data_IF_276340703500
#
_entry.id   IF_276340703500
#
_cell.length_a   1.000
_cell.length_b   1.000
_cell.length_c   1.000
_cell.angle_alpha   90.00
_cell.angle_beta   90.00
_cell.angle_gamma   90.00
#
_symmetry.space_group_name_H-M   'P 1'
#
loop_
_entity.id
_entity.type
_entity.pdbx_description
1 polymer ?
#
# COMPACT_ATOMS: atom_id res chain seq x y z
N UNK A 1 -2.32 -20.30 -3.56
CA UNK A 1 -2.93 -19.37 -4.13
C UNK A 1 -2.17 -19.91 -5.77
N UNK A 2 -3.02 -20.53 -6.80
CA UNK A 2 -2.57 -21.30 -8.25
C UNK A 2 -3.19 -19.92 -9.02
N UNK A 3 -2.07 -19.95 -9.80
CA UNK A 3 -2.14 -19.26 -11.04
C UNK A 3 -2.31 -20.41 -12.61
N UNK A 4 -3.42 -20.54 -13.32
CA UNK A 4 -3.72 -21.18 -14.57
C UNK A 4 -4.14 -21.99 -14.26
N UNK A 5 -4.48 -23.20 -15.27
CA UNK A 5 -5.18 -24.15 -14.32
C UNK A 5 -4.32 -25.73 -15.44
N UNK A 6 -4.37 -26.99 -14.89
CA UNK A 6 -3.73 -28.07 -15.05
C UNK A 6 -1.91 -27.75 -14.80
N UNK A 7 -1.28 -28.33 -15.98
CA UNK A 7 0.06 -28.80 -15.97
C UNK A 7 1.12 -27.53 -16.15
N UNK A 8 -0.06 -26.32 -15.77
CA UNK A 8 0.93 -25.12 -16.36
C UNK A 8 0.74 -24.14 -14.73
N UNK A 9 -0.20 -24.85 -13.62
CA UNK A 9 -0.19 -23.97 -12.78
C UNK A 9 0.85 -23.75 -11.90
N UNK A 10 1.30 -22.49 -11.95
CA UNK A 10 1.75 -21.74 -11.23
C UNK A 10 1.02 -21.26 -9.46
N UNK A 11 2.12 -22.24 -8.48
CA UNK A 11 1.93 -21.96 -7.26
C UNK A 11 2.29 -20.99 -6.97
N UNK A 12 1.80 -19.76 -6.59
CA UNK A 12 2.56 -18.53 -6.22
C UNK A 12 2.59 -18.23 -4.49
N UNK A 13 1.58 -18.67 -3.87
CA UNK A 13 1.50 -18.24 -2.27
C UNK A 13 1.02 -19.54 -2.10
N UNK A 14 1.86 -20.18 -1.08
CA UNK A 14 1.96 -21.05 0.09
C UNK A 14 0.48 -20.65 0.80
N UNK A 15 0.74 -21.96 1.92
CA UNK A 15 -0.17 -21.79 3.02
C UNK A 15 0.36 -20.65 4.17
N UNK A 16 -0.56 -19.56 4.55
CA UNK A 16 -0.30 -18.01 4.81
C UNK A 16 -0.69 -17.65 5.45
N UNK A 17 -1.13 -17.22 6.83
CA UNK A 17 -1.92 -17.26 8.10
C UNK A 17 -1.53 -15.49 8.24
N UNK A 18 -2.04 -14.57 7.94
CA UNK A 18 -1.44 -12.86 8.32
C UNK A 18 -2.90 -12.25 9.03
N UNK A 19 -2.21 -11.74 10.05
CA UNK A 19 -3.22 -10.60 11.24
C UNK A 19 -2.64 -8.93 10.56
N UNK A 20 -3.84 -8.30 10.17
CA UNK A 20 -3.35 -7.00 10.42
C UNK A 20 -4.38 -6.23 11.93
N UNK A 21 -3.66 -5.49 12.82
CA UNK A 21 -4.38 -4.92 13.42
C UNK A 21 -5.49 -3.54 12.75
N UNK A 22 -6.46 -3.25 13.18
CA UNK A 22 -7.29 -2.10 12.98
C UNK A 22 -6.34 -0.76 13.30
N UNK A 23 -6.15 0.28 12.11
CA UNK A 23 -5.23 1.39 12.49
C UNK A 23 -3.81 1.19 12.11
N UNK A 24 -3.50 0.16 11.86
CA UNK A 24 -2.04 0.19 11.65
C UNK A 24 -1.33 -0.18 10.52
N UNK A 25 -0.03 0.00 9.97
CA UNK A 25 0.49 -0.11 8.78
C UNK A 25 1.35 -1.56 9.33
N UNK A 26 0.93 -2.77 8.18
CA UNK A 26 2.09 -3.62 8.13
C UNK A 26 2.69 -3.38 6.41
N UNK A 27 4.19 -3.81 6.37
CA UNK A 27 4.74 -3.97 5.33
C UNK A 27 5.28 -5.47 5.05
N UNK A 28 4.70 -5.97 3.72
CA UNK A 28 5.12 -7.34 3.26
C UNK A 28 6.67 -6.72 2.81
N UNK A 29 7.41 -7.12 2.64
CA UNK A 29 8.51 -7.44 1.93
C UNK A 29 8.95 -8.63 1.79
N UNK A 30 10.02 -8.87 0.79
CA UNK A 30 10.85 -10.24 0.38
C UNK A 30 11.20 -10.25 -1.04
N UNK A 31 11.73 -10.82 -1.69
CA UNK A 31 11.87 -11.55 -3.02
C UNK A 31 11.38 -10.65 -3.88
N UNK A 32 11.77 -10.25 -5.30
CA UNK A 32 10.78 -10.49 -6.45
C UNK A 32 10.77 -11.52 -6.58
N UNK A 33 8.83 -11.79 -7.26
CA UNK A 33 8.27 -12.79 -7.14
C UNK A 33 8.17 -13.75 -6.22
N UNK A 34 8.46 -13.49 -4.73
CA UNK A 34 7.82 -14.38 -4.21
C UNK A 34 6.51 -14.30 -3.51
N UNK A 35 5.40 -13.74 -4.34
CA UNK A 35 3.53 -13.42 -4.49
C UNK A 35 3.21 -11.85 -3.41
N UNK A 36 4.21 -11.43 -3.02
CA UNK A 36 3.82 -10.05 -2.29
C UNK A 36 2.28 -9.50 -3.05
N UNK A 37 2.45 -9.45 -4.32
CA UNK A 37 1.40 -8.57 -5.61
C UNK A 37 -0.08 -9.46 -5.12
N UNK A 38 0.62 -10.88 -5.44
CA UNK A 38 -0.41 -11.34 -5.36
C UNK A 38 -1.28 -11.27 -3.95
N UNK A 39 -0.76 -11.68 -2.95
CA UNK A 39 -1.40 -11.78 -1.54
C UNK A 39 -1.71 -10.34 -1.48
N UNK A 40 -1.61 -9.38 -1.99
CA UNK A 40 -1.91 -7.96 -1.42
C UNK A 40 -3.33 -8.25 -2.41
N UNK A 41 -3.15 -8.20 -3.80
CA UNK A 41 -4.85 -8.73 -4.84
C UNK A 41 -5.66 -9.77 -4.56
N UNK A 42 -5.01 -10.35 -3.51
CA UNK A 42 -6.23 -11.52 -2.70
C UNK A 42 -7.05 -10.46 -1.75
N UNK A 43 -6.22 -9.61 -0.78
CA UNK A 43 -7.22 -8.90 0.21
C UNK A 43 -7.93 -7.84 -0.07
N UNK A 44 -7.57 -7.48 -1.72
CA UNK A 44 -7.94 -6.48 -2.37
C UNK A 44 -9.58 -7.24 -2.79
N UNK A 45 -9.32 -8.48 -2.98
CA UNK A 45 -10.84 -9.35 -3.65
C UNK A 45 -10.71 -9.34 -4.94
N UNK A 46 -9.55 -9.04 -5.59
CA UNK A 46 -9.55 -8.73 -7.38
C UNK A 46 -9.03 -9.80 -7.97
N UNK A 47 -8.74 -10.97 -6.62
CA UNK A 47 -8.43 -12.06 -7.25
C UNK A 47 -8.77 -13.56 -5.64
N UNK A 48 -9.66 -14.43 -6.51
CA UNK A 48 -9.95 -15.08 -5.18
C UNK A 48 -9.27 -16.63 -4.89
N UNK A 49 -8.77 -16.35 -3.63
CA UNK A 49 -7.62 -17.65 -3.16
C UNK A 49 -8.44 -19.00 -3.67
N UNK A 50 -7.38 -19.95 -3.95
CA UNK A 50 -7.83 -21.30 -4.06
C UNK A 50 -7.87 -22.09 -2.89
N UNK A 51 -7.31 -21.53 -1.83
CA UNK A 51 -7.67 -22.09 -0.40
C UNK A 51 -7.67 -20.92 0.71
N UNK A 52 -8.72 -21.30 1.52
CA UNK A 52 -8.47 -20.31 2.72
C UNK A 52 -9.54 -19.05 2.39
N UNK A 53 -9.43 -18.07 3.06
CA UNK A 53 -9.98 -16.82 3.07
C UNK A 53 -9.24 -15.78 3.63
N UNK A 54 -10.11 -14.35 3.32
CA UNK A 54 -9.60 -13.13 3.75
C UNK A 54 -11.12 -12.99 4.73
N UNK A 55 -10.71 -12.16 5.90
CA UNK A 55 -11.61 -12.07 6.93
C UNK A 55 -11.45 -10.54 7.24
N UNK A 56 -12.56 -9.54 7.68
CA UNK A 56 -12.59 -8.79 8.76
C UNK A 56 -12.94 -8.76 9.56
N UNK A 57 -12.57 -8.51 10.47
CA UNK A 57 -13.57 -8.60 11.92
C UNK A 57 -14.62 -9.98 12.12
N UNK A 58 -13.91 -11.18 11.42
CA UNK A 58 -14.14 -12.79 11.62
C UNK A 58 -15.02 -12.81 10.53
N UNK A 59 -15.45 -12.05 9.82
CA UNK A 59 -16.22 -12.03 8.27
C UNK A 59 -15.69 -11.88 7.08
N UNK A 60 -15.70 -12.78 5.94
CA UNK A 60 -15.00 -12.85 4.88
C UNK A 60 -15.38 -11.51 4.44
N UNK A 61 -14.16 -11.10 3.59
CA UNK A 61 -14.25 -9.56 2.92
C UNK A 61 -14.99 -9.45 2.14
N UNK A 62 -15.93 -8.74 2.19
CA UNK A 62 -17.03 -8.32 0.88
C UNK A 62 -16.34 -7.21 0.15
N UNK A 63 -16.28 -7.06 -0.51
CA UNK A 63 -15.51 -5.44 -1.03
C UNK A 63 -17.23 -4.48 -1.67
N UNK A 64 -18.00 -4.76 -1.78
CA UNK A 64 -19.41 -4.40 -1.29
C UNK A 64 -19.55 -3.74 -0.27
N UNK A 65 -19.24 -3.90 0.96
CA UNK A 65 -19.33 -3.93 2.81
C UNK A 65 -18.04 -2.89 2.84
N UNK A 66 -17.26 -3.73 2.53
CA UNK A 66 -16.04 -3.07 2.73
C UNK A 66 -15.22 -1.75 1.90
N UNK A 67 -15.09 -0.40 2.30
CA UNK A 67 -14.26 0.25 1.20
C UNK A 67 -12.82 0.35 1.11
N UNK A 68 -12.50 -0.22 0.32
CA UNK A 68 -10.98 -0.99 -0.06
C UNK A 68 -10.22 -0.11 -0.80
N UNK A 69 -9.39 1.07 -0.39
CA UNK A 69 -8.52 1.88 -1.15
C UNK A 69 -7.18 0.87 -1.94
N UNK A 70 -7.01 1.04 -3.31
CA UNK A 70 -5.89 0.26 -3.99
C UNK A 70 -5.26 1.12 -4.69
N UNK A 71 -3.77 1.72 -4.16
CA UNK A 71 -2.93 2.21 -4.80
C UNK A 71 -1.67 1.10 -5.28
N UNK A 72 -1.78 0.90 -6.50
CA UNK A 72 -1.03 0.24 -7.67
C UNK A 72 0.37 0.84 -7.84
N UNK A 73 1.18 -0.14 -8.22
CA UNK A 73 2.98 0.43 -8.49
C UNK A 73 2.66 1.75 -9.68
N UNK A 74 2.08 1.59 -10.33
CA UNK A 74 1.79 2.84 -11.37
C UNK A 74 0.61 4.11 -11.28
N UNK A 75 0.31 4.14 -9.93
CA UNK A 75 -0.91 5.04 -9.37
C UNK A 75 -2.13 4.81 -9.98
N UNK A 76 -2.38 4.17 -10.74
CA UNK A 76 -3.37 3.87 -11.24
C UNK A 76 -4.38 4.79 -12.33
N UNK A 77 -3.70 6.03 -12.79
CA UNK A 77 -4.47 7.11 -13.03
C UNK A 77 -4.85 7.08 -14.61
N UNK A 78 -6.23 7.58 -14.73
CA UNK A 78 -6.84 7.41 -16.03
C UNK A 78 -6.26 8.51 -16.59
N UNK A 79 -5.58 7.95 -17.77
CA UNK A 79 -4.54 9.41 -18.70
C UNK A 79 -5.28 9.92 -19.57
N UNK A 80 -6.70 10.13 -19.91
CA UNK A 80 -7.92 10.72 -20.56
C UNK A 80 -8.67 11.68 -19.63
N UNK A 81 -8.50 11.39 -18.10
CA UNK A 81 -8.54 12.13 -17.54
C UNK A 81 -8.09 13.28 -16.73
N UNK A 82 -8.59 14.70 -15.70
CA UNK A 82 -7.60 15.42 -15.26
C UNK A 82 -7.56 15.22 -13.95
N UNK A 83 -6.16 15.51 -13.09
CA UNK A 83 -6.01 15.40 -11.83
C UNK A 83 -7.48 15.34 -11.00
N UNK A 84 -8.00 16.29 -10.95
CA UNK A 84 -10.30 16.43 -10.18
C UNK A 84 -10.43 15.54 -10.35
N UNK A 85 -10.34 14.55 -11.88
CA UNK A 85 -11.23 13.50 -12.25
C UNK A 85 -10.86 12.52 -11.73
N UNK A 86 -9.82 12.60 -11.90
CA UNK A 86 -9.02 11.06 -11.28
C UNK A 86 -9.43 10.89 -9.57
N UNK A 87 -8.87 12.30 -8.66
CA UNK A 87 -9.45 12.25 -7.80
C UNK A 87 -10.68 11.91 -6.78
N UNK A 88 -11.86 12.55 -7.66
CA UNK A 88 -13.08 12.40 -7.28
C UNK A 88 -13.68 10.89 -7.89
N UNK A 89 -12.88 10.47 -9.09
CA UNK A 89 -13.56 8.65 -9.75
C UNK A 89 -14.17 7.98 -8.88
N UNK A 90 -13.39 7.61 -7.45
CA UNK A 90 -14.16 6.41 -6.45
C UNK A 90 -15.01 7.30 -5.51
N UNK A 91 -15.28 7.74 -5.57
CA UNK A 91 -16.12 8.86 -4.79
C UNK A 91 -17.73 9.05 -5.92
N UNK A 92 -17.60 9.06 -7.07
CA UNK A 92 -18.55 9.66 -8.10
C UNK A 92 -19.14 8.03 -7.99
N UNK A 93 -18.40 6.92 -8.35
CA UNK A 93 -18.64 5.68 -8.74
C UNK A 93 -19.56 4.49 -7.59
N UNK A 94 -18.70 5.28 -6.65
CA UNK A 94 -19.57 5.04 -5.32
C UNK A 94 -20.88 5.49 -4.54
N UNK A 95 -21.23 6.92 -5.10
CA UNK A 95 -22.36 7.56 -5.19
C UNK A 95 -22.29 8.71 -3.59
N UNK A 96 -20.94 8.33 -3.07
CA UNK A 96 -20.16 8.87 -1.39
C UNK A 96 -20.42 10.50 -1.81
N UNK A 97 -20.39 10.85 -2.64
CA UNK A 97 -19.80 12.60 -2.61
C UNK A 97 -21.07 13.40 -2.00
N UNK A 98 -20.91 13.99 -1.35
CA UNK A 98 -21.31 15.02 -0.10
C UNK A 98 -20.51 15.95 0.45
N UNK A 99 -21.23 16.99 1.27
CA UNK A 99 -20.81 17.81 2.01
C UNK A 99 -19.53 17.93 2.52
N UNK A 100 -19.61 16.38 3.41
CA UNK A 100 -18.25 15.83 4.18
C UNK A 100 -16.84 15.55 3.49
N UNK A 101 -17.64 14.75 2.19
CA UNK A 101 -16.38 14.45 1.52
C UNK A 101 -16.04 15.62 0.26
N UNK A 102 -17.04 17.12 0.17
CA UNK A 102 -15.97 17.64 -0.33
C UNK A 102 -15.17 18.37 0.61
N UNK A 103 -15.53 19.09 1.96
CA UNK A 103 -14.10 19.16 3.22
C UNK A 103 -13.01 18.63 2.98
N UNK A 104 -13.38 17.21 2.84
CA UNK A 104 -12.08 16.21 2.77
C UNK A 104 -11.60 15.89 1.52
N UNK A 105 -11.70 16.46 0.36
CA UNK A 105 -11.15 16.92 -1.30
C UNK A 105 -10.30 18.15 -0.89
N UNK A 106 -10.93 19.14 -0.71
CA UNK A 106 -10.86 20.49 -0.39
C UNK A 106 -9.48 20.39 0.70
N UNK A 107 -9.41 19.89 1.71
CA UNK A 107 -8.76 19.56 2.57
C UNK A 107 -7.54 18.82 1.99
N UNK A 108 -7.39 18.03 1.28
CA UNK A 108 -6.85 17.06 0.33
C UNK A 108 -5.64 17.41 -0.45
N UNK A 109 -6.58 18.25 -1.46
CA UNK A 109 -5.89 19.31 -2.17
C UNK A 109 -4.96 20.37 -1.40
N UNK A 110 -5.18 20.53 -0.52
CA UNK A 110 -4.35 21.66 0.29
C UNK A 110 -2.80 20.75 0.74
N UNK A 111 -3.03 19.91 1.47
CA UNK A 111 -2.15 18.86 2.05
C UNK A 111 -1.15 18.26 0.76
N UNK A 112 -1.71 17.95 0.19
CA UNK A 112 -1.49 17.86 -1.10
C UNK A 112 -0.79 18.48 -2.11
N UNK A 113 -0.67 20.00 -1.81
CA UNK A 113 -0.83 20.82 -2.86
C UNK A 113 -0.71 20.43 -4.53
N UNK A 114 -1.98 20.23 -4.41
CA UNK A 114 -2.64 19.91 -5.94
C UNK A 114 -3.43 21.14 -6.51
N UNK A 115 -3.31 22.31 -5.71
CA UNK A 115 -4.41 22.67 -6.03
C UNK A 115 -4.14 23.83 -7.63
N UNK A 116 -3.01 24.11 -7.76
CA UNK A 116 -2.59 24.36 -9.38
C UNK A 116 -2.24 23.08 -10.89
N UNK A 117 -2.70 22.37 -9.95
CA UNK A 117 -2.91 20.75 -10.90
C UNK A 117 -4.35 20.37 -11.60
N UNK A 118 -5.47 20.55 -10.90
CA UNK A 118 -6.87 20.03 -11.40
C UNK A 118 -6.71 20.03 -12.10
N UNK A 119 -6.80 20.93 -13.15
CA UNK A 119 -6.94 20.49 -14.85
C UNK A 119 -6.18 19.94 -15.83
N UNK A 120 -4.74 19.83 -15.09
CA UNK A 120 -3.66 19.24 -15.94
C UNK A 120 -4.06 17.48 -16.03
N UNK A 121 -3.50 17.04 -17.23
CA UNK A 121 -3.93 15.64 -17.44
C UNK A 121 -2.40 14.49 -16.46
N UNK A 122 -2.15 13.19 -16.10
CA UNK A 122 -1.03 12.74 -15.65
C UNK A 122 -0.21 12.85 -16.57
N UNK A 123 0.04 13.13 -17.66
CA UNK A 123 1.34 12.88 -18.50
C UNK A 123 1.89 14.64 -18.48
N UNK A 124 1.38 15.55 -17.56
CA UNK A 124 1.56 16.65 -17.35
C UNK A 124 2.49 16.76 -16.22
N UNK A 125 2.23 15.54 -15.61
CA UNK A 125 2.57 15.57 -13.63
C UNK A 125 4.23 14.63 -14.06
N UNK A 126 4.78 15.17 -12.62
CA UNK A 126 5.92 14.17 -12.02
C UNK A 126 5.78 12.97 -11.64
N UNK A 127 6.50 12.11 -12.22
CA UNK A 127 6.07 11.16 -10.93
C UNK A 127 5.30 11.18 -9.36
N UNK A 128 5.84 12.26 -8.54
CA UNK A 128 6.22 12.80 -7.31
C UNK A 128 4.62 12.96 -7.34
N UNK A 129 3.98 14.00 -8.38
CA UNK A 129 2.49 14.86 -8.07
C UNK A 129 1.48 13.81 -8.65
N UNK A 130 2.00 12.76 -9.56
CA UNK A 130 1.36 11.18 -9.92
C UNK A 130 0.81 10.81 -8.89
N UNK A 131 1.50 10.44 -7.48
CA UNK A 131 1.64 9.90 -6.39
C UNK A 131 1.09 10.69 -5.61
N UNK A 132 0.85 12.01 -5.29
CA UNK A 132 0.18 12.73 -4.52
C UNK A 132 -1.29 12.60 -4.71
N UNK A 133 -2.04 12.77 -6.43
CA UNK A 133 -3.05 12.17 -7.00
C UNK A 133 -3.61 11.01 -6.49
N UNK A 134 -2.85 10.16 -6.67
CA UNK A 134 -3.38 8.50 -6.18
C UNK A 134 -3.56 8.43 -4.66
N UNK A 135 -2.67 9.48 -3.97
CA UNK A 135 -2.99 9.19 -2.49
C UNK A 135 -4.46 10.53 -2.43
N UNK A 136 -4.50 11.01 -2.74
CA UNK A 136 -5.53 12.10 -2.78
C UNK A 136 -6.77 11.06 -3.36
N UNK A 137 -6.58 10.74 -4.43
CA UNK A 137 -7.83 9.49 -4.98
C UNK A 137 -8.21 8.02 -3.87
N UNK A 138 -7.15 7.80 -2.88
CA UNK A 138 -7.77 6.72 -1.91
C UNK A 138 -8.13 7.60 -0.84
N UNK A 139 -6.97 8.51 -0.33
CA UNK A 139 -8.07 8.89 1.29
C UNK A 139 -9.32 9.61 0.74
N UNK A 140 -9.74 10.47 -0.24
CA UNK A 140 -10.79 11.22 -0.71
C UNK A 140 -11.97 9.76 -0.16
N UNK A 141 -11.90 8.71 -0.75
CA UNK A 141 -12.71 7.31 -0.48
C UNK A 141 -13.12 7.23 1.40
N UNK A 142 -12.46 7.54 2.24
CA UNK A 142 -11.95 6.95 3.63
C UNK A 142 -12.07 6.06 3.92
N UNK A 143 -11.07 5.25 3.11
CA UNK A 143 -11.12 3.24 3.41
C UNK A 143 -10.98 2.52 4.25
N UNK A 144 -11.65 1.55 5.00
CA UNK A 144 -11.42 0.81 5.70
C UNK A 144 -9.92 0.37 5.76
N UNK A 145 -9.25 0.03 4.68
CA UNK A 145 -8.51 -1.11 4.74
C UNK A 145 -7.86 -0.10 3.35
N UNK A 146 -6.81 0.06 3.03
CA UNK A 146 -5.80 1.09 2.34
C UNK A 146 -4.34 -0.13 1.63
N UNK A 147 -4.63 -0.56 0.52
CA UNK A 147 -3.79 -1.41 0.15
C UNK A 147 -2.56 -0.78 -0.89
N UNK A 148 -1.62 -0.94 -0.96
CA UNK A 148 -0.24 -0.18 -1.65
C UNK A 148 0.91 -1.09 -2.25
N UNK A 149 0.57 -1.14 -3.11
CA UNK A 149 1.47 -2.15 -4.33
C UNK A 149 2.86 -0.98 -4.65
N UNK A 150 4.00 -1.45 -4.27
CA UNK A 150 5.01 -0.71 -4.39
C UNK A 150 5.18 0.37 -4.51
N UNK A 151 4.10 1.49 -3.71
CA UNK A 151 3.82 3.22 -4.14
C UNK A 151 4.96 3.63 -4.06
N UNK A 152 6.09 3.44 -3.79
CA UNK A 152 7.10 4.50 -3.78
C UNK A 152 8.64 4.26 -5.07
N UNK A 153 8.13 2.93 -5.34
CA UNK A 153 9.13 2.65 -6.24
C UNK A 153 9.96 3.46 -7.09
N UNK A 154 8.74 3.87 -7.84
CA UNK A 154 8.97 5.02 -9.17
C UNK A 154 9.95 6.18 -9.09
N UNK A 155 10.08 6.63 -7.76
CA UNK A 155 11.11 7.63 -7.16
C UNK A 155 12.47 8.04 -6.69
N UNK A 156 12.56 8.97 -7.10
CA UNK A 156 14.35 9.30 -6.55
C UNK A 156 14.16 9.44 -5.13
N UNK A 157 15.60 9.37 -4.85
CA UNK A 157 15.36 8.82 -3.38
C UNK A 157 15.17 10.33 -2.50
N UNK A 158 15.05 11.28 -3.06
CA UNK A 158 15.05 12.78 -2.18
C UNK A 158 12.92 12.44 -2.57
N UNK A 159 12.58 12.74 -3.32
CA UNK A 159 11.38 12.91 -3.70
C UNK A 159 10.37 11.15 -3.11
N UNK A 160 11.03 10.37 -2.62
CA UNK A 160 10.85 9.30 -2.02
C UNK A 160 10.67 9.20 -1.09
N UNK A 161 11.66 9.96 0.43
CA UNK A 161 11.30 10.19 1.23
C UNK A 161 10.04 11.61 1.79
N UNK A 162 10.45 12.68 1.02
CA UNK A 162 9.53 13.39 0.92
C UNK A 162 7.90 12.66 1.02
N UNK A 163 7.41 12.04 -0.13
CA UNK A 163 6.20 11.67 -0.45
C UNK A 163 6.26 10.47 1.20
N UNK A 164 6.87 9.67 1.65
CA UNK A 164 6.85 8.66 2.70
C UNK A 164 6.48 10.15 4.27
N UNK A 165 6.93 11.10 4.14
CA UNK A 165 6.44 11.81 4.98
C UNK A 165 4.89 12.65 4.74
N UNK A 166 4.28 12.41 3.56
CA UNK A 166 3.14 13.17 3.04
C UNK A 166 2.20 11.98 3.10
N UNK A 167 2.62 10.64 3.60
CA UNK A 167 1.84 9.57 3.34
C UNK A 167 1.58 9.31 4.76
N UNK A 168 2.33 9.28 5.54
CA UNK A 168 2.55 9.27 6.98
C UNK A 168 1.46 10.23 7.91
N UNK A 169 2.06 11.75 7.39
CA UNK A 169 0.88 12.82 7.91
C UNK A 169 -0.73 12.48 7.50
N UNK A 170 -0.80 12.17 6.61
CA UNK A 170 -2.31 11.90 6.03
C UNK A 170 -2.63 10.71 6.97
N UNK A 171 -1.94 9.23 7.15
CA UNK A 171 -1.99 8.05 7.82
C UNK A 171 -2.28 8.30 9.15
N UNK A 172 -1.69 9.37 9.81
CA UNK A 172 -1.83 10.03 11.46
C UNK A 172 -3.19 10.64 11.30
N UNK A 173 -3.83 11.15 10.21
CA UNK A 173 -5.07 12.55 10.47
C UNK A 173 -6.59 11.06 10.42
N UNK A 174 -6.32 10.09 9.83
CA UNK A 174 -7.42 8.75 9.03
C UNK A 174 -7.15 7.67 9.66
N UNK A 175 -5.84 7.15 10.16
CA UNK A 175 -5.68 5.93 11.05
C UNK A 175 -6.46 4.74 10.22
N UNK A 176 -6.01 5.26 8.77
CA UNK A 176 -6.93 3.67 7.96
C UNK A 176 -5.73 2.67 8.14
N UNK A 177 -6.17 1.23 8.32
CA UNK A 177 -5.69 0.31 8.36
C UNK A 177 -5.05 -0.18 7.01
N UNK A 178 -3.42 -0.17 6.71
CA UNK A 178 -2.90 -0.36 6.14
C UNK A 178 -1.68 -1.72 5.93
N UNK A 179 -1.71 -2.13 4.72
CA UNK A 179 -0.75 -3.48 4.17
C UNK A 179 0.22 -2.66 3.10
N UNK A 180 1.24 -2.90 3.02
CA UNK A 180 2.32 -2.00 2.09
C UNK A 180 3.11 -3.26 1.70
N UNK A 181 2.78 -3.42 0.23
CA UNK A 181 4.44 -3.90 -0.22
C UNK A 181 5.31 -2.66 -0.67
N UNK A 182 6.90 -3.66 -0.20
CA UNK A 182 7.75 -3.30 -1.15
C UNK A 182 9.01 -3.94 -0.94
N UNK A 183 10.12 -3.24 -1.77
CA UNK A 183 11.11 -4.23 -1.87
C UNK A 183 12.22 -3.44 -0.93
N UNK A 184 12.04 -1.68 -0.62
CA UNK A 184 12.67 -1.19 0.35
C UNK A 184 13.15 -1.25 1.91
N UNK A 185 13.63 -1.96 2.59
CA UNK A 185 14.04 -2.15 4.09
C UNK A 185 13.95 -0.86 4.77
N UNK A 186 14.29 0.64 4.19
CA UNK A 186 13.81 1.76 4.98
C UNK A 186 12.62 2.12 4.93
N UNK A 187 11.59 2.16 3.69
CA UNK A 187 10.75 2.14 3.45
C UNK A 187 9.48 1.44 4.88
N UNK A 188 9.85 0.46 4.99
CA UNK A 188 9.04 -0.65 5.71
C UNK A 188 9.64 -0.23 7.17
N UNK A 189 10.27 -0.14 7.24
CA UNK A 189 11.36 0.39 8.76
C UNK A 189 10.75 2.03 8.84
N UNK A 190 10.63 2.44 8.08
CA UNK A 190 10.20 4.02 8.55
C UNK A 190 8.72 3.88 8.33
N UNK A 191 7.78 3.28 7.92
CA UNK A 191 6.27 3.53 7.62
C UNK A 191 5.27 1.88 8.23
N UNK A 192 5.40 1.18 8.66
CA UNK A 192 4.84 0.12 9.23
C UNK A 192 5.49 -0.65 10.64
N UNK A 193 4.57 -0.15 11.49
CA UNK A 193 4.52 -0.60 12.84
C UNK A 193 4.96 -2.49 12.99
N UNK A 194 4.55 -3.46 12.21
CA UNK A 194 4.75 -4.51 11.71
C UNK A 194 5.37 -4.90 10.58
N UNK A 195 6.65 -5.56 10.24
CA UNK A 195 6.79 -5.87 8.93
C UNK A 195 6.98 -7.83 8.58
N UNK A 196 6.24 -8.14 7.51
CA UNK A 196 6.16 -9.69 7.13
C UNK A 196 7.06 -9.99 6.20
N UNK A 197 8.26 -10.52 6.68
CA UNK A 197 8.99 -11.23 5.65
C UNK A 197 8.26 -12.32 4.74
N UNK A 198 8.43 -12.29 3.50
CA UNK A 198 8.57 -12.95 2.06
C UNK A 198 9.35 -13.81 2.24
N UNK A 199 9.37 -15.06 1.84
CA UNK A 199 10.51 -15.07 1.07
C UNK A 199 9.76 -17.17 0.55
N UNK A 200 10.76 -17.74 -0.09
CA UNK A 200 9.77 -19.25 -0.92
C UNK A 200 9.56 -19.26 -2.14
N UNK A 201 9.51 -20.50 -3.45
CA UNK A 201 8.86 -20.30 -4.16
C UNK A 201 8.44 -21.77 -4.06
N UNK A 202 6.79 -21.94 -3.76
CA UNK A 202 5.75 -21.01 -3.69
C UNK A 202 6.06 -19.71 -2.54
N UNK A 203 5.49 -18.62 -2.76
CA UNK A 203 5.90 -17.88 -1.28
C UNK A 203 5.26 -18.00 -0.12
N UNK A 204 5.58 -17.80 0.77
CA UNK A 204 4.81 -17.31 1.93
C UNK A 204 5.55 -16.20 3.04
N UNK A 205 4.96 -16.57 3.95
CA UNK A 205 5.79 -15.28 5.26
C UNK A 205 6.50 -16.25 5.67
N UNK A 206 7.71 -16.27 6.17
CA UNK A 206 8.76 -16.47 6.79
C UNK A 206 8.63 -15.93 8.56
N UNK A 207 8.86 -15.03 8.75
CA UNK A 207 8.86 -14.65 9.87
C UNK A 207 8.09 -12.98 9.80
N UNK A 208 7.76 -12.81 11.33
CA UNK A 208 6.73 -11.23 11.80
C UNK A 208 7.62 -10.52 12.58
N UNK A 209 7.89 -9.23 11.82
CA UNK A 209 8.90 -8.21 13.14
C UNK A 209 7.93 -7.11 13.65
N UNK A 210 8.06 -6.89 14.71
CA UNK A 210 7.48 -5.75 15.33
C UNK A 210 8.53 -4.56 15.26
N UNK A 211 8.15 -3.44 14.74
CA UNK A 211 9.07 -2.69 14.51
C UNK A 211 8.73 -1.34 14.86
N UNK A 212 9.78 -0.96 16.24
CA UNK A 212 9.94 0.48 16.96
C UNK A 212 10.21 1.86 16.37
N UNK A 213 10.19 1.59 15.14
CA UNK A 213 10.34 2.64 14.13
C UNK A 213 9.42 3.93 13.76
N UNK A 214 8.44 2.76 13.29
CA UNK A 214 7.07 3.33 12.81
C UNK A 214 7.00 4.27 13.26
N UNK A 215 6.60 5.44 12.10
CA UNK A 215 6.10 6.71 12.05
C UNK A 215 6.84 8.01 12.80
N UNK A 216 8.31 7.61 13.33
CA UNK A 216 9.38 7.96 13.80
C UNK A 216 10.17 8.77 12.61
N UNK A 217 10.31 9.79 12.61
CA UNK A 217 11.12 10.10 10.99
C UNK A 217 12.64 11.06 11.89
N UNK A 218 12.22 10.78 12.91
CA UNK A 218 13.74 11.38 13.35
C UNK A 218 14.70 10.50 13.86
N UNK A 219 14.46 9.34 13.90
CA UNK A 219 15.12 7.89 13.99
C UNK A 219 15.97 6.93 12.84
N UNK A 220 15.66 7.66 11.43
CA UNK A 220 16.16 7.26 9.98
C UNK A 220 17.75 7.29 10.41
N UNK A 221 18.18 8.23 11.10
CA UNK A 221 19.88 8.61 11.35
C UNK A 221 20.58 7.42 12.32
N UNK A 222 19.58 6.74 12.93
CA UNK A 222 19.97 6.90 14.16
C UNK A 222 20.66 4.67 13.80
N UNK A 223 21.55 4.59 15.02
CA UNK A 223 22.48 3.20 14.47
C UNK A 223 21.94 2.22 14.58
N UNK A 224 19.92 2.03 15.39
CA UNK A 224 19.81 1.26 15.83
C UNK A 224 18.90 0.77 14.77
N UNK A 225 18.37 1.99 13.90
CA UNK A 225 17.36 2.06 12.74
C UNK A 225 18.39 0.86 11.56
N UNK A 226 19.51 1.30 11.54
CA UNK A 226 20.40 1.03 10.39
C UNK A 226 20.84 -0.64 10.69
N UNK A 227 20.94 -1.07 11.69
CA UNK A 227 21.34 -2.42 12.33
C UNK A 227 19.91 -3.37 12.19
N UNK A 228 18.74 -3.02 12.35
CA UNK A 228 17.54 -3.83 12.23
C UNK A 228 17.43 -3.74 10.84
N UNK A 229 17.91 -2.68 9.63
CA UNK A 229 18.07 -2.78 8.18
C UNK A 229 18.82 -3.74 8.06
N UNK A 230 19.80 -4.06 8.26
CA UNK A 230 20.90 -5.39 7.87
C UNK A 230 20.41 -6.69 8.63
N UNK A 231 19.53 -6.42 10.12
CA UNK A 231 19.19 -7.60 10.40
C UNK A 231 17.57 -8.01 9.29
N UNK A 232 17.11 -7.04 8.81
CA UNK A 232 15.92 -7.78 8.17
C UNK A 232 16.51 -8.09 6.56
N UNK A 233 17.34 -7.45 5.81
CA UNK A 233 17.57 -7.63 5.09
C UNK A 233 18.78 -8.74 4.70
N UNK A 234 19.26 -9.35 6.03
CA UNK A 234 20.24 -10.74 6.04
C UNK A 234 18.69 -12.02 6.15
N UNK A 235 17.23 -11.64 6.89
CA UNK A 235 16.30 -12.14 6.73
C UNK A 235 15.98 -12.29 5.20
N UNK A 236 15.79 -11.71 4.73
CA UNK A 236 15.30 -11.89 3.09
C UNK A 236 16.11 -12.57 2.55
N UNK A 237 17.66 -12.38 2.10
CA UNK A 237 18.59 -12.84 1.57
C UNK A 237 18.18 -14.66 1.98
N UNK A 238 17.93 -14.85 3.17
CA UNK A 238 17.50 -16.48 3.99
C UNK A 238 16.19 -17.18 3.72
N UNK A 239 15.61 -16.26 3.51
CA UNK A 239 14.05 -16.59 2.60
C UNK A 239 13.81 -16.61 1.47
N UNK A 240 14.95 -16.18 0.12
CA UNK A 240 15.01 -16.68 -1.06
C UNK A 240 15.30 -17.70 -1.85
N UNK A 241 15.78 -18.62 -0.73
CA UNK A 241 16.20 -20.25 -1.21
C UNK A 241 15.69 -20.80 -0.93
#
# INVERSE_FOLDING_TARGET
>A
MDYGTGADAVHAVADTSLRVERGTVLALIGTSGCGKSTLLRVAAGLIRPTAGAVTSEGAPIDPRGLCIGFLPQNYGLLAWKTVRENILLGAEIKGVWNAERMATYDALIADLGLSELLTRYPRELSGGQQQRVGLARVFLLAPDLLLMDEPFSALDAITRESMQEVFLSLWKKHAVTTVLVTHYVEEALTLAGRIAVMGGAPGHVTELVDNPFAGDLTRRSSQDFFAMGQELRAKIARGGV
#
